data_IF_436782817049
#
_entry.id   IF_436782817049
#
_cell.length_a   1.000
_cell.length_b   1.000
_cell.length_c   1.000
_cell.angle_alpha   90.00
_cell.angle_beta   90.00
_cell.angle_gamma   90.00
#
_symmetry.space_group_name_H-M   'P 1'
#
loop_
_entity.id
_entity.type
_entity.pdbx_description
1 polymer ?
#
# COMPACT_ATOMS: atom_id res chain seq x y z
N UNK A 1 10.93 26.37 7.87
CA UNK A 1 12.21 25.76 7.77
C UNK A 1 11.72 24.43 8.73
N UNK A 2 11.07 23.39 8.20
CA UNK A 2 11.20 22.02 9.39
C UNK A 2 12.51 21.60 9.74
N UNK A 3 12.88 21.45 11.00
CA UNK A 3 14.40 21.18 11.34
C UNK A 3 14.39 19.71 10.52
N UNK A 4 15.55 19.22 10.53
CA UNK A 4 15.87 18.01 9.64
C UNK A 4 15.53 16.81 10.86
N UNK A 5 15.64 17.06 12.13
CA UNK A 5 14.39 15.70 12.87
C UNK A 5 13.34 16.24 12.69
N UNK A 6 12.60 16.81 12.01
CA UNK A 6 10.46 17.21 12.16
C UNK A 6 10.67 15.45 10.95
N UNK A 7 12.01 15.47 10.16
CA UNK A 7 11.46 14.38 9.23
C UNK A 7 11.73 13.01 9.51
N UNK A 8 12.61 12.60 10.38
CA UNK A 8 12.87 11.42 11.13
C UNK A 8 11.94 11.27 12.00
N UNK A 9 11.31 12.12 12.72
CA UNK A 9 10.16 12.02 13.97
C UNK A 9 8.90 11.16 13.32
N UNK A 10 8.18 12.06 12.02
CA UNK A 10 7.70 11.55 10.93
C UNK A 10 7.85 10.32 10.64
N UNK A 11 8.78 9.93 10.58
CA UNK A 11 8.82 8.90 9.32
C UNK A 11 8.97 7.61 10.82
N UNK A 12 9.05 7.71 11.70
CA UNK A 12 9.03 6.27 13.02
C UNK A 12 7.66 6.78 12.99
N UNK A 13 6.89 7.68 13.39
CA UNK A 13 5.54 7.98 14.00
C UNK A 13 4.81 7.12 12.58
N UNK A 14 4.92 7.17 11.42
CA UNK A 14 4.45 6.55 10.89
C UNK A 14 4.26 4.83 10.31
N UNK A 15 6.00 4.93 10.75
CA UNK A 15 6.44 3.36 10.67
C UNK A 15 5.28 2.75 11.79
N UNK A 16 5.38 3.23 12.70
CA UNK A 16 4.60 3.04 13.58
C UNK A 16 2.72 2.82 13.38
N UNK A 17 2.81 3.67 12.78
CA UNK A 17 1.06 3.67 12.85
C UNK A 17 1.09 2.37 11.61
N UNK A 18 2.20 2.43 10.45
CA UNK A 18 1.71 0.96 9.78
C UNK A 18 2.15 -0.40 10.49
N UNK A 19 2.92 -0.74 11.24
CA UNK A 19 3.16 -1.71 12.16
C UNK A 19 1.15 -1.94 12.88
N UNK A 20 1.20 -1.10 13.82
CA UNK A 20 -0.51 -1.02 14.41
C UNK A 20 -1.14 -1.43 13.74
N UNK A 21 -1.35 -0.35 11.91
CA UNK A 21 -2.29 -1.49 11.20
C UNK A 21 -2.31 -3.00 10.62
N UNK A 22 -0.30 -2.94 10.79
CA UNK A 22 -0.12 -4.77 10.33
C UNK A 22 -0.86 -5.57 11.81
N UNK A 23 -0.75 -4.99 12.81
CA UNK A 23 -0.65 -6.10 13.80
C UNK A 23 -2.64 -5.87 14.03
N UNK A 24 -3.14 -5.25 13.77
CA UNK A 24 -4.87 -5.18 13.76
C UNK A 24 -5.29 -6.05 13.07
N UNK A 25 -4.68 -5.86 11.11
CA UNK A 25 -4.85 -6.98 10.25
C UNK A 25 -4.64 -8.09 10.77
N UNK A 26 -3.61 -8.70 11.61
CA UNK A 26 -3.34 -9.96 11.78
C UNK A 26 -3.91 -10.72 13.51
N UNK A 27 -4.45 -9.71 14.21
CA UNK A 27 -5.36 -9.98 15.03
C UNK A 27 -6.99 -9.83 14.43
N UNK A 28 -7.52 -8.96 13.50
CA UNK A 28 -8.58 -9.67 13.07
C UNK A 28 -8.73 -10.87 12.39
N UNK A 29 -7.10 -11.46 11.69
CA UNK A 29 -7.07 -12.63 11.08
C UNK A 29 -8.01 -13.58 12.25
N UNK A 30 -7.26 -13.74 13.55
CA UNK A 30 -6.77 -14.77 14.59
C UNK A 30 -8.31 -14.80 14.88
N UNK A 31 -8.93 -13.51 15.41
CA UNK A 31 -10.06 -13.66 16.18
C UNK A 31 -11.39 -14.24 15.31
N UNK A 32 -11.03 -13.68 13.56
CA UNK A 32 -12.34 -14.47 12.78
C UNK A 32 -11.74 -15.62 12.16
N UNK A 33 -10.56 -15.87 12.08
CA UNK A 33 -10.38 -17.52 11.47
C UNK A 33 -10.55 -17.27 10.16
N UNK A 34 -10.18 -16.11 9.62
CA UNK A 34 -10.15 -15.78 8.11
C UNK A 34 -9.29 -16.59 7.46
N UNK A 35 -9.67 -17.41 6.38
CA UNK A 35 -8.77 -17.73 5.57
C UNK A 35 -7.85 -16.89 4.73
N UNK A 36 -6.63 -17.16 4.58
CA UNK A 36 -5.70 -16.34 3.43
C UNK A 36 -6.54 -16.08 2.44
N UNK A 37 -6.95 -14.88 1.40
CA UNK A 37 -7.05 -14.85 0.39
C UNK A 37 -5.29 -14.58 -0.24
N UNK A 38 -5.11 -15.51 -0.18
CA UNK A 38 -3.38 -15.78 -1.20
C UNK A 38 -4.51 -15.77 -2.40
N UNK A 39 -3.67 -15.34 -2.94
CA UNK A 39 -3.65 -14.72 -4.72
C UNK A 39 -4.29 -16.51 -5.07
N UNK A 40 -3.71 -17.64 -4.85
CA UNK A 40 -4.17 -19.12 -5.33
C UNK A 40 -5.65 -19.31 -4.92
N UNK A 41 -6.35 -18.91 -4.02
CA UNK A 41 -7.41 -18.71 -3.85
C UNK A 41 -8.78 -18.06 -3.91
N UNK A 42 -8.15 -16.36 -4.48
CA UNK A 42 -9.15 -15.73 -5.68
C UNK A 42 -8.96 -16.05 -6.86
N UNK A 43 -8.04 -16.80 -7.58
CA UNK A 43 -8.20 -17.60 -8.47
C UNK A 43 -8.54 -19.33 -8.90
N UNK A 44 -8.99 -19.67 -7.30
CA UNK A 44 -9.14 -21.34 -6.80
C UNK A 44 -10.30 -20.83 -7.45
N UNK A 45 -10.87 -22.38 -7.62
CA UNK A 45 -12.29 -22.65 -7.95
C UNK A 45 -13.82 -22.17 -7.06
N UNK A 46 -14.53 -21.01 -7.65
CA UNK A 46 -15.80 -20.57 -7.45
C UNK A 46 -16.52 -21.36 -6.50
N UNK A 47 -16.90 -22.62 -6.62
CA UNK A 47 -17.75 -23.19 -5.76
C UNK A 47 -17.28 -23.33 -4.65
N UNK A 48 -16.40 -23.31 -4.49
CA UNK A 48 -15.72 -23.77 -2.76
C UNK A 48 -15.23 -22.98 -1.92
N UNK A 49 -15.61 -21.21 -2.38
CA UNK A 49 -15.15 -20.20 -2.07
C UNK A 49 -16.18 -19.00 -1.95
N UNK A 50 -16.01 -18.88 -0.47
CA UNK A 50 -17.07 -18.00 -0.14
C UNK A 50 -17.18 -16.56 -0.24
N UNK A 51 -15.87 -15.94 -1.36
CA UNK A 51 -15.14 -14.54 -1.78
C UNK A 51 -15.86 -14.93 -2.98
N UNK A 52 -16.05 -15.73 -3.90
CA UNK A 52 -16.56 -16.10 -5.36
C UNK A 52 -18.24 -16.44 -5.24
N UNK A 53 -18.83 -16.22 -4.51
CA UNK A 53 -20.14 -16.85 -4.39
C UNK A 53 -21.33 -15.67 -5.61
N UNK A 54 -21.80 -16.37 -5.84
CA UNK A 54 -22.37 -16.09 -7.24
C UNK A 54 -22.02 -15.44 -8.62
N UNK A 55 -20.42 -15.83 -8.49
CA UNK A 55 -19.71 -15.12 -9.74
C UNK A 55 -19.96 -16.20 -10.86
N UNK A 56 -20.48 -16.91 -10.70
CA UNK A 56 -20.64 -17.54 -12.26
C UNK A 56 -22.22 -17.33 -12.88
N UNK A 57 -22.74 -16.86 -11.46
CA UNK A 57 -24.36 -16.71 -12.15
C UNK A 57 -25.08 -15.20 -11.84
N UNK A 58 -24.63 -14.68 -11.41
CA UNK A 58 -24.74 -13.02 -11.45
C UNK A 58 -23.40 -12.29 -12.34
N UNK A 59 -23.60 -11.77 -13.80
CA UNK A 59 -22.69 -11.12 -14.42
C UNK A 59 -22.59 -9.99 -13.40
N UNK A 60 -23.15 -8.87 -12.65
CA UNK A 60 -22.83 -7.60 -11.84
C UNK A 60 -21.82 -8.07 -11.02
N UNK A 61 -21.68 -9.39 -10.36
CA UNK A 61 -20.70 -9.69 -9.16
C UNK A 61 -19.71 -10.32 -10.18
N UNK A 62 -19.73 -10.88 -11.00
CA UNK A 62 -18.66 -11.41 -12.17
C UNK A 62 -17.92 -10.20 -12.82
N UNK A 63 -18.22 -8.80 -13.31
CA UNK A 63 -17.82 -7.95 -13.67
C UNK A 63 -16.98 -7.37 -12.31
N UNK A 64 -17.63 -7.05 -11.30
CA UNK A 64 -17.03 -6.78 -10.12
C UNK A 64 -15.99 -6.97 -9.52
N UNK A 65 -16.34 -8.65 -9.98
CA UNK A 65 -14.50 -9.33 -9.03
C UNK A 65 -13.65 -9.39 -10.36
N UNK A 66 -13.96 -9.45 -11.81
CA UNK A 66 -13.13 -8.77 -12.29
C UNK A 66 -12.36 -7.27 -12.51
N UNK A 67 -12.73 -6.59 -11.94
CA UNK A 67 -12.92 -4.95 -11.61
C UNK A 67 -11.57 -4.90 -10.48
N UNK A 68 -12.21 -5.78 -9.58
CA UNK A 68 -11.25 -5.87 -8.55
C UNK A 68 -9.56 -6.85 -8.89
N UNK A 69 -9.79 -7.61 -9.80
CA UNK A 69 -8.62 -8.55 -9.92
C UNK A 69 -7.83 -7.41 -10.70
N UNK A 70 -8.56 -6.99 -11.94
CA UNK A 70 -7.24 -6.23 -12.43
C UNK A 70 -6.65 -4.68 -11.40
N UNK A 71 -7.69 -3.83 -11.32
CA UNK A 71 -7.13 -2.82 -10.15
C UNK A 71 -6.42 -3.28 -8.89
N UNK A 72 -6.32 -4.55 -8.64
CA UNK A 72 -5.40 -4.93 -7.42
C UNK A 72 -4.20 -5.19 -8.04
N UNK A 73 -4.31 -6.17 -9.23
CA UNK A 73 -3.35 -6.36 -9.79
C UNK A 73 -2.06 -5.00 -10.48
N UNK A 74 -3.09 -4.03 -10.96
CA UNK A 74 -2.44 -2.04 -11.31
C UNK A 74 -2.16 -2.19 -10.11
N UNK A 75 -2.89 -2.31 -8.54
CA UNK A 75 -2.48 -1.62 -7.82
C UNK A 75 -0.79 -2.01 -6.84
N UNK A 76 -0.98 -3.81 -7.30
CA UNK A 76 0.14 -3.85 -6.46
C UNK A 76 1.57 -3.55 -7.22
N UNK A 77 1.18 -3.72 -8.59
CA UNK A 77 1.87 -3.53 -10.04
C UNK A 77 2.56 -1.91 -9.51
N UNK A 78 1.78 -1.22 -9.85
CA UNK A 78 2.34 0.08 -10.11
C UNK A 78 3.14 0.51 -8.39
N UNK A 79 2.55 -0.17 -7.26
CA UNK A 79 3.48 0.05 -6.11
C UNK A 79 4.88 -0.57 -6.21
N UNK A 80 4.92 -1.63 -6.70
CA UNK A 80 6.35 -2.36 -6.56
C UNK A 80 7.35 -1.52 -7.26
N UNK A 81 6.47 -1.44 -8.73
CA UNK A 81 7.83 -0.33 -9.55
C UNK A 81 8.05 0.99 -9.14
N UNK A 82 7.23 1.58 -8.11
CA UNK A 82 6.99 2.76 -7.59
C UNK A 82 8.19 2.79 -6.55
N UNK A 83 8.24 1.53 -5.56
CA UNK A 83 9.03 1.51 -4.52
C UNK A 83 10.35 0.88 -5.61
N UNK A 84 10.32 0.15 -6.89
CA UNK A 84 11.83 -0.39 -6.87
C UNK A 84 12.55 1.35 -7.68
N UNK A 85 12.00 1.93 -8.66
CA UNK A 85 12.29 3.29 -8.62
C UNK A 85 12.40 4.05 -7.44
N UNK A 86 12.03 4.07 -6.50
CA UNK A 86 12.69 4.86 -5.25
C UNK A 86 13.68 4.61 -4.65
N UNK A 87 13.97 3.10 -4.32
CA UNK A 87 15.32 2.48 -3.96
C UNK A 87 16.25 3.20 -5.02
N UNK A 88 16.21 3.13 -6.20
CA UNK A 88 17.17 3.62 -7.28
C UNK A 88 17.49 4.76 -7.05
N UNK A 89 16.25 5.95 -7.10
CA UNK A 89 16.44 7.09 -6.57
C UNK A 89 17.54 7.39 -5.29
N UNK A 90 17.00 6.60 -4.54
CA UNK A 90 17.92 6.41 -3.31
C UNK A 90 19.48 6.12 -3.04
N UNK A 91 19.88 5.66 -4.19
CA UNK A 91 21.29 4.94 -4.67
C UNK A 91 22.08 6.01 -5.63
N UNK A 92 21.29 6.68 -6.52
CA UNK A 92 21.87 7.84 -7.41
C UNK A 92 21.96 9.13 -6.70
N UNK A 93 21.57 9.12 -5.30
CA UNK A 93 21.53 10.40 -4.88
C UNK A 93 23.29 10.83 -4.69
N UNK A 94 24.53 9.92 -4.85
CA UNK A 94 25.83 10.32 -5.15
C UNK A 94 25.50 11.23 -6.18
N UNK A 95 25.63 11.13 -7.07
CA UNK A 95 25.71 11.84 -8.88
C UNK A 95 25.09 12.70 -9.35
N UNK A 96 23.73 12.65 -9.03
CA UNK A 96 23.08 14.14 -9.30
C UNK A 96 21.58 14.18 -9.13
N UNK A 97 20.38 14.81 -8.63
CA UNK A 97 19.40 14.78 -8.07
C UNK A 97 18.65 14.89 -9.92
N UNK A 98 17.96 13.70 -10.22
CA UNK A 98 17.11 13.95 -11.29
C UNK A 98 15.61 13.94 -11.11
N UNK A 99 15.30 14.82 -11.13
CA UNK A 99 14.24 15.16 -11.03
C UNK A 99 12.61 14.52 -11.57
N UNK A 100 12.99 14.39 -12.80
CA UNK A 100 12.41 13.50 -13.82
C UNK A 100 11.81 12.28 -13.44
N UNK A 101 13.28 11.97 -12.89
CA UNK A 101 13.22 9.94 -11.93
C UNK A 101 11.94 10.25 -10.73
N UNK A 102 12.10 11.12 -9.86
CA UNK A 102 11.50 11.38 -8.63
C UNK A 102 10.22 11.39 -8.89
N UNK A 103 9.78 12.25 -10.14
CA UNK A 103 8.39 12.65 -10.26
C UNK A 103 7.56 11.47 -11.25
N UNK A 104 8.51 10.52 -11.84
CA UNK A 104 7.80 9.77 -12.11
C UNK A 104 7.81 8.19 -10.77
N UNK A 105 8.61 8.42 -10.26
CA UNK A 105 8.52 7.34 -8.81
C UNK A 105 6.88 7.97 -8.05
N UNK A 106 6.92 9.17 -7.90
CA UNK A 106 5.75 9.84 -7.09
C UNK A 106 4.35 9.28 -7.89
N UNK A 107 4.68 9.21 -9.02
CA UNK A 107 3.31 9.07 -10.09
C UNK A 107 3.09 8.16 -10.03
N UNK A 108 3.84 6.63 -10.29
CA UNK A 108 3.93 5.19 -9.54
C UNK A 108 3.08 4.73 -8.89
N UNK A 109 3.97 5.41 -7.64
CA UNK A 109 3.37 5.33 -5.51
C UNK A 109 1.67 5.75 -6.05
N UNK A 110 1.38 6.88 -6.58
CA UNK A 110 0.11 7.37 -6.63
C UNK A 110 -0.87 6.78 -7.12
N UNK A 111 -0.46 6.39 -8.60
CA UNK A 111 -1.91 5.47 -9.47
C UNK A 111 -1.39 4.18 -8.82
N UNK A 112 0.04 3.40 -7.93
CA UNK A 112 -0.54 2.25 -7.21
C UNK A 112 -1.78 2.42 -6.32
N UNK A 113 -2.04 3.67 -5.66
CA UNK A 113 -2.74 3.52 -3.89
C UNK A 113 -4.18 4.08 -5.06
N UNK A 114 -3.98 4.67 -5.35
CA UNK A 114 -5.27 4.89 -6.29
C UNK A 114 -6.54 3.76 -6.89
N UNK A 115 -5.31 2.90 -7.30
CA UNK A 115 -5.72 1.53 -8.00
C UNK A 115 -6.40 0.25 -6.61
N UNK A 116 -5.34 0.58 -5.90
CA UNK A 116 -5.53 0.10 -4.51
C UNK A 116 -6.73 0.46 -3.84
N UNK A 117 -6.85 1.59 -3.53
CA UNK A 117 -8.77 2.36 -2.83
C UNK A 117 -9.20 1.64 -3.66
N UNK A 118 -9.82 1.69 -4.98
CA UNK A 118 -10.66 1.63 -6.11
C UNK A 118 -11.03 0.05 -5.79
N UNK A 119 -9.60 -1.07 -5.88
CA UNK A 119 -9.74 -2.00 -5.63
C UNK A 119 -10.98 -2.63 -4.30
N UNK A 120 -9.96 -1.70 -3.21
CA UNK A 120 -10.91 -2.13 -2.04
C UNK A 120 -13.12 -1.71 -2.29
N UNK A 121 -13.08 -0.11 -2.96
CA UNK A 121 -14.10 0.38 -3.18
C UNK A 121 -14.94 -0.83 -3.85
N UNK A 122 -14.56 -1.72 -5.10
CA UNK A 122 -15.08 -2.72 -5.56
C UNK A 122 -15.16 -4.10 -5.00
N UNK A 123 -14.45 -4.64 -3.82
CA UNK A 123 -14.91 -5.56 -3.11
C UNK A 123 -15.74 -5.15 -2.08
N UNK A 124 -16.04 -4.09 -1.50
CA UNK A 124 -16.72 -3.74 -1.10
C UNK A 124 -18.28 -3.71 -1.28
N UNK A 125 -18.29 -3.57 -2.47
CA UNK A 125 -19.54 -3.30 -3.73
C UNK A 125 -19.73 -4.98 -3.56
N UNK A 126 -19.20 -5.86 -4.41
CA UNK A 126 -18.99 -6.92 -4.55
C UNK A 126 -19.49 -8.06 -3.25
N UNK A 127 -18.95 -7.55 -2.23
CA UNK A 127 -19.53 -8.17 -0.70
C UNK A 127 -20.68 -8.11 -0.28
N UNK A 128 -21.24 -6.90 -0.60
CA UNK A 128 -22.54 -6.05 0.21
C UNK A 128 -23.57 -6.72 -0.77
N UNK A 129 -23.65 -7.27 -2.33
CA UNK A 129 -24.17 -7.19 -3.11
C UNK A 129 -24.04 -9.15 -2.79
N UNK A 130 -23.36 -9.93 -2.69
CA UNK A 130 -22.81 -11.08 -2.06
C UNK A 130 -24.00 -11.30 -0.81
N UNK A 131 -23.71 -10.25 0.02
CA UNK A 131 -24.31 -10.44 1.17
C UNK A 131 -26.35 -9.92 0.69
N UNK A 132 -26.92 -9.65 0.23
CA UNK A 132 -27.89 -9.04 -0.40
C UNK A 132 -28.30 -10.17 -0.67
N UNK A 133 -27.77 -10.89 -2.26
CA UNK A 133 -28.78 -12.25 -2.90
C UNK A 133 -27.76 -13.56 -1.83
N UNK A 134 -27.51 -13.52 -1.03
CA UNK A 134 -27.29 -14.94 0.09
C UNK A 134 -28.85 -14.55 0.88
N UNK A 135 -28.51 -13.13 1.33
CA UNK A 135 -30.36 -13.36 2.40
C UNK A 135 -31.33 -13.59 1.24
N UNK A 136 -31.66 -13.12 0.25
CA UNK A 136 -33.13 -13.47 -0.72
C UNK A 136 -32.84 -15.34 -0.75
N UNK A 137 -31.20 -16.17 -1.14
CA UNK A 137 -31.88 -17.71 -1.21
C UNK A 137 -31.34 -18.36 -0.15
N UNK A 138 -31.40 -17.72 0.72
CA UNK A 138 -31.61 -18.25 2.77
C UNK A 138 -31.76 -19.66 2.69
N UNK A 139 -32.40 -20.54 1.84
CA UNK A 139 -32.72 -21.75 2.22
C UNK A 139 -31.97 -22.75 0.98
N UNK A 140 -31.35 -22.35 0.38
CA UNK A 140 -30.57 -23.15 -0.67
C UNK A 140 -28.93 -23.17 -0.61
N UNK A 141 -28.21 -22.66 0.40
CA UNK A 141 -26.73 -22.70 0.59
C UNK A 141 -25.48 -23.42 1.17
N UNK A 142 -24.51 -24.10 0.75
CA UNK A 142 -23.39 -24.38 1.07
C UNK A 142 -22.74 -23.26 2.79
N UNK A 143 -22.99 -22.06 2.67
CA UNK A 143 -21.99 -21.19 3.31
C UNK A 143 -22.56 -20.33 4.15
N UNK A 144 -23.43 -20.97 5.01
CA UNK A 144 -24.06 -19.69 6.01
C UNK A 144 -23.27 -20.08 7.48
N UNK A 145 -22.67 -20.48 7.83
CA UNK A 145 -21.15 -19.70 8.44
C UNK A 145 -20.81 -18.69 8.22
N UNK A 146 -20.38 -18.47 6.96
CA UNK A 146 -19.58 -17.50 6.60
C UNK A 146 -20.72 -16.06 6.58
N UNK A 147 -21.69 -16.43 5.95
CA UNK A 147 -22.63 -14.85 5.38
C UNK A 147 -23.47 -14.63 7.15
N UNK A 148 -23.84 -15.56 7.67
CA UNK A 148 -24.71 -15.75 9.19
C UNK A 148 -23.74 -15.20 10.23
N UNK A 149 -22.11 -15.00 9.72
CA UNK A 149 -21.42 -14.20 11.07
C UNK A 149 -20.93 -13.28 10.64
N UNK A 150 -20.30 -12.76 11.31
CA UNK A 150 -19.33 -11.56 11.58
C UNK A 150 -18.29 -11.57 10.24
N UNK A 151 -17.73 -12.64 9.95
CA UNK A 151 -16.47 -12.88 8.86
C UNK A 151 -16.35 -11.90 7.75
N UNK A 152 -17.76 -11.33 6.72
CA UNK A 152 -17.85 -10.88 5.62
C UNK A 152 -17.20 -9.26 5.94
N UNK A 153 -17.63 -8.55 7.19
CA UNK A 153 -17.20 -7.71 7.64
C UNK A 153 -16.19 -7.29 8.28
N UNK A 154 -15.85 -8.00 8.96
CA UNK A 154 -14.12 -8.52 9.49
C UNK A 154 -13.12 -8.45 8.33
N UNK A 155 -13.37 -9.50 7.02
CA UNK A 155 -12.71 -9.20 6.04
C UNK A 155 -12.42 -8.11 5.49
N UNK A 156 -13.66 -7.11 4.97
CA UNK A 156 -13.44 -5.74 4.66
C UNK A 156 -12.83 -4.61 5.44
N UNK A 157 -13.02 -4.82 7.12
CA UNK A 157 -12.09 -4.25 7.47
C UNK A 157 -10.53 -4.26 7.63
N UNK A 158 -10.30 -5.61 7.80
CA UNK A 158 -8.98 -6.11 7.17
C UNK A 158 -8.35 -5.71 6.13
N UNK A 159 -8.50 -5.66 5.21
CA UNK A 159 -8.47 -5.13 3.89
C UNK A 159 -7.91 -3.40 4.07
N UNK A 160 -8.93 -2.95 4.49
CA UNK A 160 -8.91 -1.40 4.43
C UNK A 160 -7.61 -0.74 5.96
N UNK A 161 -7.75 -2.06 6.65
CA UNK A 161 -6.55 -2.28 7.34
C UNK A 161 -5.29 -1.97 7.03
N UNK A 162 -4.99 -2.90 6.42
CA UNK A 162 -3.92 -2.95 5.23
C UNK A 162 -3.80 -1.95 4.07
N UNK A 163 -4.33 -1.46 4.04
CA UNK A 163 -4.25 -0.28 2.69
C UNK A 163 -3.49 1.16 3.26
N UNK A 164 -4.89 0.90 4.39
CA UNK A 164 -3.99 2.24 5.39
C UNK A 164 -2.83 1.68 6.23
N UNK A 165 -2.47 0.69 5.97
CA UNK A 165 -1.18 0.60 6.70
C UNK A 165 -0.22 0.74 5.36
N UNK A 166 -0.19 0.15 4.32
CA UNK A 166 0.48 1.07 3.05
C UNK A 166 0.58 2.15 2.82
N UNK A 167 -0.52 2.90 2.95
CA UNK A 167 -0.45 4.59 2.91
C UNK A 167 0.53 5.21 4.16
N UNK A 168 0.94 4.33 5.18
CA UNK A 168 1.48 5.12 6.66
C UNK A 168 3.13 4.71 5.91
N UNK A 169 3.17 3.47 5.41
CA UNK A 169 4.66 3.08 4.96
C UNK A 169 5.00 3.84 3.73
N UNK A 170 4.14 4.52 2.50
CA UNK A 170 4.63 5.17 1.60
C UNK A 170 4.71 6.71 2.52
N UNK A 171 4.18 7.36 3.28
CA UNK A 171 4.41 8.53 3.84
C UNK A 171 5.82 8.25 4.59
N UNK A 172 6.05 7.24 5.17
CA UNK A 172 7.14 7.02 5.92
C UNK A 172 8.68 7.18 5.33
N UNK A 173 8.62 6.40 3.66
CA UNK A 173 9.37 6.45 3.08
C UNK A 173 9.67 7.80 2.05
N UNK A 174 8.59 8.77 1.97
CA UNK A 174 8.30 10.21 1.76
C UNK A 174 9.04 11.38 2.93
N UNK A 175 8.88 10.94 3.77
CA UNK A 175 9.68 11.20 4.97
C UNK A 175 11.38 11.51 4.76
N UNK A 176 11.60 9.87 4.75
CA UNK A 176 12.89 9.97 4.11
C UNK A 176 13.71 10.40 3.04
N UNK A 177 12.84 10.10 2.01
CA UNK A 177 13.47 11.22 0.47
C UNK A 177 13.15 12.80 1.06
N UNK A 178 12.49 13.20 1.98
CA UNK A 178 12.32 14.81 2.25
C UNK A 178 14.06 14.72 3.17
N UNK A 179 13.83 14.27 4.12
CA UNK A 179 15.64 13.72 4.83
C UNK A 179 16.74 14.30 4.45
N UNK A 180 16.61 13.06 3.34
CA UNK A 180 18.03 13.39 2.33
C UNK A 180 17.89 14.44 1.47
N UNK A 181 16.71 14.87 0.71
CA UNK A 181 17.14 16.23 0.38
C UNK A 181 17.42 17.22 0.73
N UNK A 182 16.92 17.50 2.46
CA UNK A 182 17.08 18.18 3.31
C UNK A 182 18.77 18.75 3.76
N UNK A 183 18.91 17.34 3.83
CA UNK A 183 21.07 16.65 4.07
C UNK A 183 21.61 17.64 2.87
N UNK A 184 21.31 17.26 2.11
CA UNK A 184 22.24 17.79 0.87
C UNK A 184 21.93 19.20 0.04
N UNK A 185 20.82 20.02 0.52
CA UNK A 185 20.74 20.67 0.11
C UNK A 185 21.26 22.46 1.33
N UNK A 186 21.72 21.37 2.75
CA UNK A 186 22.52 22.28 3.85
C UNK A 186 23.61 22.89 3.43
N UNK A 187 24.33 23.98 3.73
CA UNK A 187 25.21 24.95 3.03
C UNK A 187 26.41 24.68 3.98
N UNK A 188 26.70 23.53 4.45
CA UNK A 188 27.72 22.87 5.00
C UNK A 188 28.37 22.03 4.13
N UNK A 189 28.09 21.47 3.07
CA UNK A 189 28.82 20.50 2.27
C UNK A 189 29.47 21.37 1.49
N UNK A 190 29.72 22.49 1.15
CA UNK A 190 30.42 23.31 0.41
C UNK A 190 31.51 23.75 1.39
N UNK A 191 31.92 23.27 2.69
CA UNK A 191 33.22 24.00 3.56
C UNK A 191 34.54 23.33 3.17
N UNK A 192 34.24 22.23 2.97
CA UNK A 192 35.64 21.09 2.93
C UNK A 192 36.20 21.51 1.42
N UNK A 193 37.20 21.70 1.82
CA UNK A 193 38.52 21.67 0.65
C UNK A 193 38.83 23.22 -0.42
N UNK A 194 39.13 24.53 0.91
CA UNK A 194 39.95 25.16 0.01
C UNK A 194 41.27 24.93 1.08
N UNK A 195 42.54 24.34 0.63
CA UNK A 195 43.73 24.01 1.59
C UNK A 195 44.04 25.22 1.17
N UNK A 196 44.17 26.19 2.57
CA UNK A 196 44.71 27.68 3.13
C UNK A 196 46.44 27.23 3.43
N UNK A 197 47.32 26.70 1.93
CA UNK A 197 48.23 26.74 2.13
C UNK A 197 49.01 27.20 0.92
N UNK A 198 48.95 28.94 0.38
CA UNK A 198 49.82 29.30 -0.05
C UNK A 198 49.57 30.75 -0.03
N UNK A 199 50.25 31.50 0.56
CA UNK A 199 50.76 32.77 0.71
C UNK A 199 51.04 33.49 1.69
N UNK A 200 52.32 32.73 2.77
CA UNK A 200 53.05 33.38 3.65
C UNK A 200 54.74 32.84 3.79
N UNK A 201 55.40 33.94 2.83
CA UNK A 201 56.73 33.13 3.40
C UNK A 201 57.44 33.27 1.88
N UNK A 202 57.69 34.02 1.67
CA UNK A 202 59.33 34.04 0.81
C UNK A 202 59.62 36.06 0.38
N UNK A 203 60.82 35.79 1.44
CA UNK A 203 61.60 37.35 0.97
C UNK A 203 61.50 38.13 -0.46
#
# INVERSE_FOLDING_TARGET
MFSLYSWVIYAILFLIASFCCAFYSLFIRHKFKLHDRLLTKVFGDPLHNPYRFLETEDDQIARLSQAFKFTTFIGIGCYFIGLFLFFKNLNDFSNQINLGLIAITICFMLIGIISLILAQLTDQQKMIRQIKAYHQQKYKLKFCDFFDSAKPSASIRRNQANIVGLLFLLAMLFCIFMFFNSVNSSPLSTSRITPTYLLLGKH
#
